data_IF_635218266629
#
_entry.id   IF_635218266629
#
_cell.length_a   1.000
_cell.length_b   1.000
_cell.length_c   1.000
_cell.angle_alpha   90.00
_cell.angle_beta   90.00
_cell.angle_gamma   90.00
#
_symmetry.space_group_name_H-M   'P 1'
#
loop_
_entity.id
_entity.type
_entity.pdbx_description
1 polymer ?
#
# COMPACT_ATOMS: atom_id res chain seq x y z
N UNK A 1 -23.19 5.97 1.39
CA UNK A 1 -22.16 5.89 0.07
C UNK A 1 -22.47 5.10 -1.16
N UNK A 2 -22.47 5.72 -1.76
CA UNK A 2 -23.03 4.48 -2.76
C UNK A 2 -21.43 4.29 -3.93
N UNK A 3 -21.63 3.32 -4.83
CA UNK A 3 -20.42 2.98 -5.72
C UNK A 3 -21.14 2.58 -7.26
N UNK A 4 -19.63 3.20 -7.97
CA UNK A 4 -20.25 3.35 -9.42
C UNK A 4 -18.97 2.67 -9.86
N UNK A 5 -19.39 2.49 -11.30
CA UNK A 5 -18.62 1.51 -11.87
C UNK A 5 -18.83 2.88 -13.32
N UNK A 6 -17.78 3.11 -14.19
CA UNK A 6 -17.35 4.17 -15.51
C UNK A 6 -16.87 2.65 -16.64
N UNK A 7 -17.87 2.75 -17.92
CA UNK A 7 -17.79 2.08 -18.55
C UNK A 7 -16.81 3.24 -20.15
N UNK A 8 -15.87 2.11 -20.26
CA UNK A 8 -15.25 3.12 -21.57
C UNK A 8 -16.26 2.75 -23.00
N UNK A 9 -16.17 3.60 -24.22
CA UNK A 9 -16.52 3.26 -25.20
C UNK A 9 -16.93 1.85 -25.60
N UNK A 10 -15.91 0.93 -25.44
CA UNK A 10 -15.82 -0.44 -25.74
C UNK A 10 -16.49 -1.15 -24.82
N UNK A 11 -16.71 -1.24 -23.72
CA UNK A 11 -17.35 -1.71 -22.78
C UNK A 11 -16.97 -2.40 -21.33
N UNK A 12 -15.26 -1.80 -21.87
CA UNK A 12 -14.44 -2.35 -20.68
C UNK A 12 -14.43 -1.32 -19.42
N UNK A 13 -14.38 -1.91 -18.00
CA UNK A 13 -14.54 -0.76 -17.10
C UNK A 13 -13.46 0.04 -17.32
N UNK A 14 -13.70 0.96 -17.08
CA UNK A 14 -12.60 2.08 -17.02
C UNK A 14 -12.00 2.34 -15.50
N UNK A 15 -12.87 2.85 -14.49
CA UNK A 15 -12.70 3.04 -13.01
C UNK A 15 -13.79 2.68 -12.07
N UNK A 16 -13.58 2.39 -10.96
CA UNK A 16 -14.70 2.22 -9.52
C UNK A 16 -14.41 3.11 -8.96
N UNK A 17 -15.60 3.79 -8.41
CA UNK A 17 -15.37 4.54 -7.61
C UNK A 17 -16.22 4.56 -6.31
N UNK A 18 -16.28 5.14 -5.27
CA UNK A 18 -16.72 5.08 -3.65
C UNK A 18 -17.18 6.43 -3.40
N UNK A 19 -18.67 7.17 -3.72
CA UNK A 19 -18.85 9.02 -4.17
C UNK A 19 -20.14 8.41 -3.81
N UNK A 20 -20.83 9.27 -3.17
CA UNK A 20 -22.27 9.93 -3.36
C UNK A 20 -22.76 11.57 -4.21
N UNK A 21 -22.43 11.05 -5.57
CA UNK A 21 -22.45 12.48 -6.19
C UNK A 21 -24.25 13.07 -6.02
N UNK A 22 -24.20 14.53 -5.95
CA UNK A 22 -25.47 14.74 -5.84
C UNK A 22 -26.33 15.08 -6.52
N UNK A 23 -25.77 14.76 -8.01
CA UNK A 23 -26.50 14.76 -9.38
C UNK A 23 -26.49 13.39 -9.82
N UNK A 24 -26.79 12.88 -11.06
CA UNK A 24 -26.75 12.06 -11.96
C UNK A 24 -25.68 11.89 -12.73
N UNK A 25 -24.30 11.03 -12.88
CA UNK A 25 -22.89 11.34 -13.47
C UNK A 25 -23.69 10.51 -14.73
N UNK A 26 -23.36 11.37 -16.12
CA UNK A 26 -23.23 10.78 -17.43
C UNK A 26 -22.03 9.60 -17.58
N UNK A 27 -22.42 8.26 -18.07
CA UNK A 27 -21.72 7.44 -18.07
C UNK A 27 -21.21 6.05 -17.00
N UNK A 28 -21.77 6.96 -15.61
CA UNK A 28 -21.51 6.34 -14.52
C UNK A 28 -22.96 4.83 -14.60
N UNK A 29 -22.73 4.15 -13.92
CA UNK A 29 -23.26 2.69 -13.72
C UNK A 29 -23.28 2.31 -12.06
N UNK A 30 -24.29 2.53 -11.28
CA UNK A 30 -24.38 2.54 -9.87
C UNK A 30 -24.37 1.00 -9.76
N UNK A 31 -23.43 0.21 -8.84
CA UNK A 31 -23.06 -0.82 -8.54
C UNK A 31 -23.51 -1.23 -7.26
N UNK A 32 -23.55 -2.52 -6.60
CA UNK A 32 -23.32 -2.54 -5.10
C UNK A 32 -22.13 -2.42 -4.27
N UNK A 33 -21.85 -2.57 -3.65
CA UNK A 33 -20.62 -3.38 -2.63
C UNK A 33 -19.85 -3.94 -3.19
N UNK A 34 -20.22 -5.07 -3.35
CA UNK A 34 -20.13 -6.58 -3.26
C UNK A 34 -19.28 -6.46 -5.08
N UNK A 35 -19.85 -6.03 -5.70
CA UNK A 35 -18.77 -5.80 -6.96
C UNK A 35 -17.66 -4.61 -7.13
N UNK A 36 -17.88 -3.62 -6.08
CA UNK A 36 -16.96 -3.18 -5.96
C UNK A 36 -15.82 -3.41 -5.04
N UNK A 37 -15.98 -4.60 -4.44
CA UNK A 37 -15.29 -4.85 -3.84
C UNK A 37 -14.82 -6.27 -4.10
N UNK A 38 -14.99 -6.79 -5.07
CA UNK A 38 -14.59 -8.30 -5.88
C UNK A 38 -13.51 -7.31 -7.23
N UNK A 39 -14.08 -6.00 -7.97
CA UNK A 39 -13.16 -5.32 -8.68
C UNK A 39 -11.99 -5.16 -8.21
N UNK A 40 -12.06 -4.68 -6.54
CA UNK A 40 -10.51 -3.75 -5.98
C UNK A 40 -9.78 -5.01 -5.57
N UNK A 41 -10.92 -6.15 -5.68
CA UNK A 41 -9.68 -7.54 -5.06
C UNK A 41 -9.01 -8.17 -6.27
N UNK A 42 -9.81 -8.06 -7.43
CA UNK A 42 -9.04 -8.10 -8.87
C UNK A 42 -8.00 -8.06 -8.71
N UNK A 43 -7.63 -6.10 -8.39
CA UNK A 43 -6.56 -5.77 -9.05
C UNK A 43 -5.48 -5.82 -8.34
N UNK A 44 -4.20 -5.94 -9.46
CA UNK A 44 -2.67 -6.57 -9.23
C UNK A 44 -2.53 -6.05 -8.23
N UNK A 45 -1.58 -7.15 -7.02
CA UNK A 45 -1.48 -6.18 -5.70
C UNK A 45 0.21 -5.82 -6.21
N UNK A 46 0.10 -4.58 -5.83
CA UNK A 46 1.55 -3.92 -5.99
C UNK A 46 2.34 -4.29 -5.56
N UNK A 47 3.51 -5.12 -6.17
CA UNK A 47 4.80 -5.25 -5.61
C UNK A 47 5.19 -4.30 -4.91
N UNK A 48 5.82 -5.03 -3.60
CA UNK A 48 6.22 -4.00 -2.55
C UNK A 48 7.66 -3.50 -2.97
N UNK A 49 7.91 -1.92 -2.60
CA UNK A 49 8.69 -1.45 -3.15
C UNK A 49 9.93 -2.14 -2.51
N UNK A 50 11.37 -2.13 -3.81
CA UNK A 50 12.27 -3.09 -3.28
C UNK A 50 12.93 -2.11 -1.60
N UNK A 51 13.76 -3.34 -0.75
CA UNK A 51 14.34 -2.81 0.28
C UNK A 51 15.30 -1.66 0.26
N UNK A 52 15.33 -0.85 1.20
CA UNK A 52 16.28 0.40 1.05
C UNK A 52 17.60 -0.41 1.55
N UNK A 53 18.91 0.41 1.20
CA UNK A 53 20.14 -0.10 1.51
C UNK A 53 20.05 0.35 3.30
N UNK A 54 19.38 0.89 4.21
CA UNK A 54 19.43 1.09 5.30
C UNK A 54 18.49 -0.09 5.85
N UNK A 55 16.91 -0.47 5.35
CA UNK A 55 16.54 -1.42 5.72
C UNK A 55 16.97 -3.12 5.13
N UNK A 56 17.99 -2.96 4.40
CA UNK A 56 19.07 -4.34 3.94
C UNK A 56 19.89 -4.44 5.01
N UNK A 57 20.36 -3.07 5.95
CA UNK A 57 21.43 -3.46 6.82
C UNK A 57 20.96 -3.83 7.93
N UNK A 58 19.74 -3.54 8.27
CA UNK A 58 18.98 -3.56 9.94
C UNK A 58 18.81 -4.98 9.48
N UNK A 59 17.85 -5.83 8.03
CA UNK A 59 17.49 -6.88 7.97
C UNK A 59 18.71 -7.99 7.98
N UNK A 60 19.66 -7.36 7.62
CA UNK A 60 21.27 -8.06 8.03
C UNK A 60 21.64 -8.41 9.59
N UNK A 61 21.48 -7.15 10.04
CA UNK A 61 21.99 -7.09 11.82
C UNK A 61 21.26 -7.86 12.47
N UNK A 62 19.39 -8.17 12.20
CA UNK A 62 18.57 -8.84 12.73
C UNK A 62 18.64 -10.32 12.32
N UNK A 63 19.11 -10.93 11.07
CA UNK A 63 19.20 -12.34 10.71
C UNK A 63 20.34 -12.82 11.06
N UNK A 64 21.37 -12.21 11.22
CA UNK A 64 22.79 -12.58 11.76
C UNK A 64 22.76 -12.49 13.26
N UNK A 65 22.22 -11.58 14.06
CA UNK A 65 22.35 -11.70 15.44
C UNK A 65 22.25 -13.31 15.97
N UNK A 66 23.57 -13.37 16.75
CA UNK A 66 23.41 -14.43 17.89
C UNK A 66 21.92 -14.14 18.21
N UNK A 67 22.16 -14.88 19.40
CA UNK A 67 20.86 -15.09 20.66
C UNK A 67 21.25 -13.75 21.66
N UNK A 68 22.57 -12.93 21.40
CA UNK A 68 22.72 -11.80 22.25
C UNK A 68 23.40 -11.09 20.96
N UNK A 69 22.60 -9.91 20.67
CA UNK A 69 22.75 -8.78 20.39
C UNK A 69 23.70 -7.90 21.02
N UNK A 70 25.08 -7.50 20.38
CA UNK A 70 25.97 -6.53 21.03
C UNK A 70 25.90 -5.16 21.15
N UNK A 71 26.11 -4.24 22.06
CA UNK A 71 25.72 -2.70 22.17
C UNK A 71 25.96 -1.96 20.78
N UNK A 72 27.42 -1.91 19.69
CA UNK A 72 27.59 -1.64 19.09
C UNK A 72 26.43 -1.75 17.85
N UNK A 73 26.09 -2.73 17.70
CA UNK A 73 24.87 -3.49 16.80
C UNK A 73 23.37 -2.67 17.28
N UNK A 74 23.52 -2.86 18.24
CA UNK A 74 21.97 -2.05 18.64
C UNK A 74 21.92 -0.65 18.89
N UNK A 75 23.14 -0.18 18.70
CA UNK A 75 23.34 1.34 18.53
C UNK A 75 23.06 1.59 16.77
N UNK A 76 23.66 0.49 16.51
CA UNK A 76 23.44 0.60 15.04
C UNK A 76 22.06 0.53 14.34
N UNK A 77 21.33 -0.67 14.80
CA UNK A 77 20.43 -0.56 14.33
C UNK A 77 18.80 0.05 14.88
N UNK A 78 19.25 0.97 15.79
CA UNK A 78 18.22 2.27 16.49
C UNK A 78 18.50 3.58 15.84
N UNK A 79 20.18 3.71 15.15
CA UNK A 79 20.31 4.42 14.40
C UNK A 79 19.55 4.62 12.81
N UNK A 80 19.37 3.49 12.04
CA UNK A 80 18.65 2.96 11.02
C UNK A 80 17.29 3.39 11.51
N UNK A 81 16.92 2.90 12.24
CA UNK A 81 15.22 2.71 12.72
C UNK A 81 14.93 4.38 13.08
N UNK A 82 15.74 5.38 13.35
CA UNK A 82 15.47 6.32 13.59
C UNK A 82 15.53 7.37 12.44
N UNK A 83 16.35 7.13 11.04
CA UNK A 83 16.74 6.99 9.80
C UNK A 83 15.14 7.06 8.94
N UNK A 84 14.92 5.49 8.97
CA UNK A 84 13.56 5.30 8.53
C UNK A 84 12.65 5.80 9.17
N UNK A 85 12.14 6.30 9.86
CA UNK A 85 11.02 6.58 11.05
C UNK A 85 11.19 8.14 10.76
N UNK A 86 11.64 9.25 10.24
CA UNK A 86 12.15 10.57 10.27
C UNK A 86 12.25 10.91 11.83
N UNK A 87 12.68 10.13 12.74
CA UNK A 87 12.60 10.66 14.38
C UNK A 87 13.14 11.63 14.38
N UNK A 88 13.56 13.29 14.22
CA UNK A 88 14.64 14.20 14.41
C UNK A 88 15.13 13.50 15.79
N UNK A 89 16.53 13.69 15.42
CA UNK A 89 17.28 13.33 16.53
C UNK A 89 17.99 14.83 17.22
#
# INVERSE_FOLDING_TARGET
>A
MEYWKFLNPDGSISTVESHSYPHIVPDAIQITKEEYDAFIASLPEPEPPPPTPDELRLQELLSNSPDVITMPEIWEALRLLDKLHGIPT
#
